data_IF_992834545451
#
_entry.id   IF_992834545451
#
_cell.length_a   1.000
_cell.length_b   1.000
_cell.length_c   1.000
_cell.angle_alpha   90.00
_cell.angle_beta   90.00
_cell.angle_gamma   90.00
#
_symmetry.space_group_name_H-M   'P 1'
#
loop_
_entity.id
_entity.type
_entity.pdbx_description
1 polymer ?
#
# COMPACT_ATOMS: atom_id res chain seq x y z
N UNK A 1 -12.36 -24.56 -2.38
CA UNK A 1 -11.35 -23.95 -2.78
C UNK A 1 -10.12 -23.53 -1.72
N UNK A 2 -9.64 -23.30 -1.39
CA UNK A 2 -8.58 -22.61 -0.80
C UNK A 2 -8.63 -20.91 -1.31
N UNK A 3 -8.98 -20.45 -0.35
CA UNK A 3 -8.88 -18.51 -0.43
C UNK A 3 -7.55 -18.47 -0.74
N UNK A 4 -7.20 -17.82 -2.06
CA UNK A 4 -6.14 -17.25 -2.86
C UNK A 4 -5.48 -16.47 -1.48
N UNK A 5 -4.89 -16.80 -0.66
CA UNK A 5 -3.99 -15.65 0.00
C UNK A 5 -3.69 -14.29 -1.00
N UNK A 6 -4.51 -13.33 0.14
CA UNK A 6 -4.03 -12.16 -1.33
C UNK A 6 -3.20 -11.12 -0.69
N UNK A 7 -2.73 -10.73 -1.43
CA UNK A 7 -1.27 -10.19 -1.46
C UNK A 7 -1.02 -8.12 -1.25
N UNK A 8 -0.24 -8.06 -0.15
CA UNK A 8 0.28 -6.72 -0.31
C UNK A 8 1.24 -6.21 -0.77
N UNK A 9 1.58 -5.05 -1.01
CA UNK A 9 3.24 -4.77 -1.39
C UNK A 9 3.28 -3.39 -1.06
N UNK A 10 4.63 -2.81 -0.21
CA UNK A 10 5.04 -1.44 -0.78
C UNK A 10 5.95 -1.26 -1.07
N UNK A 11 5.87 -0.63 -2.46
CA UNK A 11 7.31 -0.05 -3.10
C UNK A 11 7.93 1.31 -2.32
N UNK A 12 9.06 1.01 -2.67
CA UNK A 12 10.04 2.54 -2.24
C UNK A 12 10.26 2.68 -3.82
N UNK A 13 9.47 4.01 -3.96
CA UNK A 13 9.27 4.89 -4.97
C UNK A 13 10.08 5.88 -5.22
N UNK A 14 11.54 5.42 -5.63
CA UNK A 14 12.28 6.82 -5.72
C UNK A 14 12.32 7.85 -7.19
N UNK A 15 11.28 8.54 -7.51
CA UNK A 15 10.94 9.50 -8.89
C UNK A 15 11.85 10.78 -7.87
N UNK A 16 11.32 11.78 -8.87
CA UNK A 16 11.55 13.21 -8.76
C UNK A 16 11.31 13.47 -7.46
N UNK A 17 9.77 12.89 -6.84
CA UNK A 17 9.55 12.87 -5.25
C UNK A 17 9.91 11.56 -4.54
N UNK A 18 10.20 11.24 -3.74
CA UNK A 18 10.13 10.31 -3.06
C UNK A 18 9.15 9.96 -2.20
N UNK A 19 8.96 8.54 -2.33
CA UNK A 19 7.14 8.22 -1.76
C UNK A 19 7.45 6.71 -2.12
N UNK A 20 5.83 6.28 -0.69
CA UNK A 20 5.51 4.84 -0.48
C UNK A 20 4.63 4.55 -2.09
N UNK A 21 4.02 3.57 -2.67
CA UNK A 21 3.58 2.90 -3.32
C UNK A 21 2.26 1.66 -2.39
N UNK A 22 1.73 1.61 -1.83
CA UNK A 22 0.78 0.59 -1.14
C UNK A 22 -0.42 0.14 -1.61
N UNK A 23 -0.21 -0.87 -2.14
CA UNK A 23 -0.82 -1.80 -2.84
C UNK A 23 -1.42 -3.04 -1.78
N UNK A 24 -2.42 -3.37 -2.28
CA UNK A 24 -3.42 -4.32 -2.41
C UNK A 24 -4.17 -5.07 -3.03
N UNK A 25 -3.63 -6.37 -3.28
CA UNK A 25 -4.86 -7.90 -4.31
C UNK A 25 -6.18 -7.46 -3.94
N UNK A 26 -6.75 -7.11 -4.87
CA UNK A 26 -8.74 -7.03 -4.83
C UNK A 26 -8.96 -7.22 -5.87
N UNK A 27 -10.32 -7.53 -6.16
CA UNK A 27 -10.77 -8.11 -7.66
C UNK A 27 -9.56 -7.89 -8.81
N UNK A 28 -8.64 -9.32 -8.92
CA UNK A 28 -8.05 -9.30 -9.84
C UNK A 28 -7.16 -8.15 -9.79
N UNK A 29 -6.76 -7.00 -9.45
CA UNK A 29 -5.96 -6.28 -9.43
C UNK A 29 -5.03 -5.74 -8.09
N UNK A 30 -3.95 -4.64 -8.04
CA UNK A 30 -3.14 -4.44 -7.22
C UNK A 30 -4.07 -2.71 -7.08
N UNK A 31 -5.13 -3.23 -6.22
CA UNK A 31 -5.65 -1.34 -5.35
C UNK A 31 -4.38 -0.13 -5.18
N UNK A 32 -4.42 0.94 -5.67
CA UNK A 32 -2.75 1.59 -5.06
C UNK A 32 -3.23 3.00 -4.49
N UNK A 33 -2.20 3.32 -3.64
CA UNK A 33 -1.96 4.88 -2.99
C UNK A 33 -0.82 4.94 -2.94
N UNK A 34 -0.66 6.36 -3.46
CA UNK A 34 0.70 6.85 -3.05
C UNK A 34 0.80 7.29 -1.91
N UNK A 35 1.83 7.70 -0.99
CA UNK A 35 2.03 7.69 0.58
C UNK A 35 2.93 8.77 0.43
N UNK A 36 3.24 9.71 0.45
CA UNK A 36 4.63 10.93 -0.09
C UNK A 36 5.01 11.05 1.17
N UNK A 37 4.52 10.66 2.71
CA UNK A 37 5.61 10.57 3.63
C UNK A 37 6.26 9.55 3.88
N UNK A 38 7.49 9.42 4.46
CA UNK A 38 8.17 8.19 5.05
C UNK A 38 6.96 7.60 5.89
N UNK A 39 7.20 6.33 5.37
CA UNK A 39 6.79 5.42 6.59
C UNK A 39 7.49 5.04 7.83
N UNK A 40 7.05 4.55 8.78
CA UNK A 40 8.55 4.68 10.02
C UNK A 40 7.74 3.40 10.58
N UNK A 41 8.76 1.52 10.57
CA UNK A 41 7.88 0.94 11.16
C UNK A 41 7.66 1.35 13.02
N UNK A 42 8.70 2.29 13.25
CA UNK A 42 8.18 1.79 14.77
C UNK A 42 6.99 3.21 15.10
N UNK A 43 6.84 4.29 14.00
CA UNK A 43 5.42 4.78 14.35
C UNK A 43 4.11 4.62 13.19
N UNK A 44 3.55 3.38 13.64
CA UNK A 44 2.63 3.02 12.47
C UNK A 44 1.27 3.72 12.80
N UNK A 45 0.98 4.50 13.86
CA UNK A 45 0.10 5.08 14.56
C UNK A 45 -0.24 6.45 13.96
N UNK A 46 0.65 7.08 13.58
CA UNK A 46 0.60 8.09 13.19
C UNK A 46 0.01 8.20 11.89
N UNK A 47 -1.15 9.26 11.54
CA UNK A 47 -1.69 8.93 10.24
C UNK A 47 -1.24 9.66 8.65
N UNK A 48 -1.15 9.20 8.24
CA UNK A 48 -0.14 9.46 6.82
C UNK A 48 -1.31 9.61 5.44
N UNK A 49 -1.01 10.84 4.67
CA UNK A 49 -2.10 10.93 3.78
C UNK A 49 -1.68 9.50 2.46
N UNK A 50 -2.59 9.22 1.95
CA UNK A 50 -2.69 8.13 1.04
C UNK A 50 -3.72 8.63 -0.62
N UNK A 51 -2.91 8.54 -1.52
CA UNK A 51 -3.18 9.14 -2.92
C UNK A 51 -3.88 8.04 -3.54
N UNK A 52 -5.05 7.67 -3.67
CA UNK A 52 -5.56 6.89 -4.98
C UNK A 52 -4.68 6.91 -6.21
N UNK A 53 -4.15 6.28 -6.18
CA UNK A 53 -3.21 5.94 -7.95
C UNK A 53 -3.88 4.74 -8.84
N UNK A 54 -4.02 4.98 -9.99
CA UNK A 54 -4.32 3.77 -10.73
C UNK A 54 -4.22 2.46 -10.43
N UNK A 55 -4.94 1.15 -10.82
CA UNK A 55 -4.30 -0.11 -10.57
C UNK A 55 -3.43 -0.70 -11.15
N UNK A 56 -2.89 -1.54 -10.93
CA UNK A 56 -1.62 -2.14 -11.40
C UNK A 56 -2.12 -3.47 -11.61
N UNK A 57 -1.48 -3.93 -12.34
CA UNK A 57 -1.74 -5.94 -12.75
C UNK A 57 -1.23 -6.78 -11.47
N UNK A 58 -1.53 -7.64 -11.49
CA UNK A 58 -1.09 -8.37 -10.28
C UNK A 58 0.43 -9.32 -10.36
N UNK A 59 1.24 -9.20 -11.62
CA UNK A 59 2.87 -9.20 -11.76
C UNK A 59 3.55 -8.10 -11.23
N UNK A 60 2.63 -6.93 -10.76
CA UNK A 60 3.24 -5.73 -10.43
C UNK A 60 3.73 -5.77 -8.74
N UNK A 61 2.99 -6.77 -8.38
CA UNK A 61 3.96 -6.94 -6.94
C UNK A 61 5.37 -7.80 -6.57
N UNK A 62 5.50 -7.76 -7.69
CA UNK A 62 7.22 -8.51 -7.63
C UNK A 62 8.39 -7.31 -8.25
N UNK A 63 7.58 -6.57 -8.92
CA UNK A 63 8.22 -5.68 -10.03
C UNK A 63 9.14 -4.89 -8.51
N UNK A 64 10.45 -5.24 -9.10
CA UNK A 64 11.66 -4.40 -8.99
C UNK A 64 12.42 -3.50 -9.34
N UNK A 65 13.17 -2.68 -9.90
CA UNK A 65 13.83 -2.24 -11.20
C UNK A 65 13.56 -0.60 -11.45
N UNK A 66 14.46 -0.04 -12.26
CA UNK A 66 14.34 1.36 -12.79
C UNK A 66 13.65 1.49 -13.76
N UNK A 67 12.83 2.63 -13.54
CA UNK A 67 11.81 2.75 -15.03
C UNK A 67 12.32 4.18 -15.31
N UNK A 68 12.98 3.85 -16.69
CA UNK A 68 13.96 4.85 -17.37
C UNK A 68 12.90 6.42 -17.39
N UNK A 69 12.09 5.73 -18.63
CA UNK A 69 10.80 6.80 -19.08
C UNK A 69 9.84 6.72 -18.69
N UNK A 70 9.05 7.63 -18.77
CA UNK A 70 7.12 7.67 -19.38
C UNK A 70 6.31 7.84 -17.25
N UNK A 71 5.38 6.93 -17.47
CA UNK A 71 4.23 7.15 -16.08
C UNK A 71 5.29 6.35 -15.25
N UNK A 72 5.27 6.97 -13.75
CA UNK A 72 6.29 6.35 -12.66
C UNK A 72 8.17 5.79 -12.77
N UNK A 73 8.46 7.29 -13.79
CA UNK A 73 9.60 6.96 -13.71
C UNK A 73 10.69 7.22 -12.69
N UNK A 74 11.61 6.24 -12.19
CA UNK A 74 12.54 5.93 -11.09
C UNK A 74 12.63 4.75 -10.46
N UNK A 75 13.18 4.50 -9.39
CA UNK A 75 13.57 3.40 -8.86
C UNK A 75 12.88 3.07 -7.88
N UNK A 76 12.35 1.75 -8.24
CA UNK A 76 11.00 0.99 -7.56
C UNK A 76 11.82 -0.19 -6.80
N UNK A 77 11.80 0.18 -5.63
CA UNK A 77 12.42 -1.28 -5.12
C UNK A 77 10.78 -1.71 -3.75
N UNK A 78 11.29 -3.26 -3.16
CA UNK A 78 10.15 -3.64 -2.31
C UNK A 78 11.10 -3.14 -0.82
N UNK A 79 9.53 -2.16 -0.60
CA UNK A 79 10.18 -1.85 0.91
C UNK A 79 9.39 -2.85 1.76
N UNK A 80 8.56 -3.56 1.71
CA UNK A 80 7.94 -4.55 2.64
C UNK A 80 6.35 -5.33 1.51
N UNK A 81 6.07 -6.63 1.71
CA UNK A 81 5.29 -7.03 1.23
C UNK A 81 4.73 -8.01 1.96
N UNK A 82 4.18 -9.08 1.79
CA UNK A 82 3.10 -9.93 2.77
C UNK A 82 1.88 -10.50 2.20
N UNK A 83 1.41 -10.70 2.66
CA UNK A 83 -0.32 -11.44 3.22
C UNK A 83 -0.96 -10.18 3.76
N UNK A 84 -2.49 -9.77 3.68
CA UNK A 84 -3.42 -8.98 3.74
C UNK A 84 -5.03 -9.91 4.33
N UNK A 85 -5.45 -9.31 5.33
CA UNK A 85 -6.73 -10.32 5.38
C UNK A 85 -7.71 -9.04 5.81
N UNK A 86 -8.66 -8.48 4.45
CA UNK A 86 -10.13 -7.86 5.01
C UNK A 86 -10.70 -8.11 6.67
N UNK A 87 -10.77 -6.83 7.58
CA UNK A 87 -11.97 -7.10 8.29
C UNK A 87 -13.25 -6.07 7.94
N UNK A 88 -12.99 -5.10 7.15
CA UNK A 88 -14.28 -4.37 7.05
C UNK A 88 -14.07 -3.37 5.42
N UNK A 89 -14.73 -3.60 4.60
CA UNK A 89 -14.41 -3.15 3.49
C UNK A 89 -15.56 -2.02 3.39
N UNK A 90 -15.37 -1.13 3.71
CA UNK A 90 -16.61 -0.04 3.28
C UNK A 90 -16.55 1.03 2.74
N UNK A 91 -17.29 1.41 1.68
CA UNK A 91 -16.90 2.47 0.64
C UNK A 91 -15.80 3.57 0.94
N UNK A 92 -15.77 4.14 2.20
CA UNK A 92 -15.28 5.42 2.82
C UNK A 92 -14.14 4.71 3.66
N UNK A 93 -14.65 3.36 4.16
CA UNK A 93 -13.25 3.19 5.20
C UNK A 93 -12.73 1.47 5.18
N UNK A 94 -11.54 0.90 5.01
CA UNK A 94 -10.96 0.03 4.77
C UNK A 94 -10.46 -0.27 6.25
N UNK A 95 -10.82 -1.68 6.56
CA UNK A 95 -10.25 -1.78 8.17
C UNK A 95 -9.40 -3.37 7.84
N UNK A 96 -8.23 -3.70 7.77
CA UNK A 96 -8.10 -5.35 7.38
C UNK A 96 -6.01 -5.69 8.00
N UNK A 97 -6.01 -6.54 8.49
CA UNK A 97 -4.70 -6.41 8.72
C UNK A 97 -3.47 -6.92 7.71
N UNK A 98 -1.98 -7.05 8.19
CA UNK A 98 -1.31 -6.86 7.39
C UNK A 98 -0.13 -7.54 8.20
N UNK A 99 0.27 -8.76 7.31
CA UNK A 99 1.31 -9.73 7.87
C UNK A 99 2.42 -9.34 6.93
N UNK A 100 3.53 -8.65 7.00
CA UNK A 100 4.43 -7.89 6.34
C UNK A 100 5.71 -8.56 7.59
N UNK A 101 6.84 -8.20 6.94
CA UNK A 101 7.87 -8.23 7.79
C UNK A 101 7.96 -6.83 8.61
N UNK A 102 7.84 -5.75 8.25
CA UNK A 102 7.32 -4.21 8.84
C UNK A 102 6.15 -3.66 9.46
N UNK A 103 4.73 -4.14 8.28
CA UNK A 103 3.48 -3.72 8.37
C UNK A 103 3.07 -4.95 9.05
N UNK A 104 2.48 -4.82 10.37
CA UNK A 104 2.39 -6.01 10.99
C UNK A 104 1.26 -5.61 12.07
N UNK A 105 -0.27 -6.33 12.31
CA UNK A 105 -1.30 -5.61 12.23
C UNK A 105 -2.58 -5.45 12.16
N UNK A 106 -3.32 -4.62 12.94
CA UNK A 106 -4.79 -3.87 12.35
C UNK A 106 -4.35 -2.56 11.48
N UNK A 107 -4.54 -2.32 10.36
CA UNK A 107 -4.54 -0.98 9.57
C UNK A 107 -5.58 -0.70 9.46
N UNK A 108 -5.86 0.68 8.76
CA UNK A 108 -7.29 1.73 8.74
C UNK A 108 -6.60 2.45 7.02
N UNK A 109 -7.46 1.99 6.34
CA UNK A 109 -7.64 3.94 5.22
C UNK A 109 -8.65 3.71 5.44
N UNK A 110 -9.17 4.93 5.39
CA UNK A 110 -10.18 5.99 5.92
C UNK A 110 -10.54 7.38 4.79
N UNK A 111 -11.58 7.53 4.21
CA UNK A 111 -11.40 8.52 3.10
C UNK A 111 -11.92 10.49 3.87
N UNK A 112 -11.30 10.71 3.38
CA UNK A 112 -11.47 12.14 4.21
C UNK A 112 -11.26 13.32 2.48
N UNK A 113 -11.86 14.44 3.31
CA UNK A 113 -12.06 15.26 1.81
C UNK A 113 -10.98 15.74 0.80
N UNK A 114 -9.51 15.83 1.63
CA UNK A 114 -8.51 15.61 0.54
C UNK A 114 -7.76 14.22 -0.07
N UNK A 115 -8.56 13.27 0.00
CA UNK A 115 -7.61 12.36 0.20
C UNK A 115 -8.39 10.62 1.13
N UNK A 116 -7.27 9.96 1.53
CA UNK A 116 -7.36 9.01 2.36
C UNK A 116 -6.14 9.15 3.39
N UNK A 117 -6.54 8.46 4.42
CA UNK A 117 -5.57 8.12 5.84
C UNK A 117 -5.06 6.90 5.88
N UNK A 118 -3.99 6.49 5.60
CA UNK A 118 -3.31 5.11 6.21
C UNK A 118 -2.93 5.32 7.53
N UNK A 119 -3.20 4.60 8.20
CA UNK A 119 -2.24 4.56 9.87
C UNK A 119 -2.67 2.58 10.31
N UNK A 120 -1.98 2.30 11.29
CA UNK A 120 -1.98 1.45 12.67
C UNK A 120 -3.01 1.79 13.32
N UNK A 121 -4.09 1.11 13.72
CA UNK A 121 -5.28 1.06 14.24
C UNK A 121 -4.44 0.72 16.24
N UNK A 122 -4.27 1.51 16.97
CA UNK A 122 -4.01 0.89 18.63
C UNK A 122 -4.53 -0.21 19.32
N UNK A 123 -3.88 -1.34 19.51
CA UNK A 123 -4.98 -1.91 20.04
C UNK A 123 -5.04 -1.78 21.46
#
# INVERSE_FOLDING_TARGET
MPEKKKIFVVHDHRSKQHHFDFRLQWKGSLKSWAIPKKIDPKNLTSRKLAIPTENHPLSYASFQGTIQEGYGKGTVKIWDSGEWEPISLKENKWVFTLKGKRLKGTFVLVRFPAGWLFFKKKS
#
